data_IF_074746586967
#
_entry.id   IF_074746586967
#
_cell.length_a   1.000
_cell.length_b   1.000
_cell.length_c   1.000
_cell.angle_alpha   90.00
_cell.angle_beta   90.00
_cell.angle_gamma   90.00
#
_symmetry.space_group_name_H-M   'P 1'
#
loop_
_entity.id
_entity.type
_entity.pdbx_description
1 polymer ?
#
# COMPACT_ATOMS: atom_id res chain seq x y z
N UNK A 1 -11.07 22.95 11.20
CA UNK A 1 -11.10 22.36 10.16
C UNK A 1 -10.84 20.57 11.32
N UNK A 2 -9.86 20.96 11.82
CA UNK A 2 -9.68 19.34 12.46
C UNK A 2 -10.91 18.64 13.47
N UNK A 3 -12.20 19.45 14.19
CA UNK A 3 -13.62 19.38 14.55
C UNK A 3 -14.46 18.49 13.38
N UNK A 4 -13.88 18.83 12.49
CA UNK A 4 -14.95 18.73 11.34
C UNK A 4 -14.08 17.42 10.57
N UNK A 5 -12.97 16.92 10.48
CA UNK A 5 -12.41 15.76 10.36
C UNK A 5 -12.73 14.77 11.08
N UNK A 6 -13.07 15.20 12.69
CA UNK A 6 -12.47 14.39 13.44
C UNK A 6 -13.85 13.47 13.93
N UNK A 7 -15.11 14.67 13.26
CA UNK A 7 -16.45 14.14 13.33
C UNK A 7 -16.99 13.36 12.16
N UNK A 8 -16.39 13.82 10.73
CA UNK A 8 -17.09 13.38 9.56
C UNK A 8 -16.73 12.81 8.63
N UNK A 9 -15.36 12.39 9.04
CA UNK A 9 -14.45 11.91 8.01
C UNK A 9 -13.82 10.27 8.42
N UNK A 10 -14.94 9.23 7.77
CA UNK A 10 -14.08 8.15 7.93
C UNK A 10 -12.77 8.28 7.19
N UNK A 11 -11.56 7.51 8.04
CA UNK A 11 -10.18 7.22 7.32
C UNK A 11 -9.70 5.75 7.35
N UNK A 12 -8.97 5.28 6.25
CA UNK A 12 -8.98 4.04 6.40
C UNK A 12 -7.31 3.94 6.49
N UNK A 13 -6.56 2.85 6.88
CA UNK A 13 -5.75 1.85 6.06
C UNK A 13 -5.32 0.58 6.05
N UNK A 14 -4.42 -0.17 5.13
CA UNK A 14 -4.36 -1.33 4.96
C UNK A 14 -3.11 -1.78 5.97
N UNK A 15 -1.80 -1.31 5.89
CA UNK A 15 -0.77 -1.51 7.03
C UNK A 15 -0.01 -0.70 7.34
N UNK A 16 -0.23 0.38 8.38
CA UNK A 16 0.02 1.53 8.92
C UNK A 16 0.11 1.27 10.44
N UNK A 17 1.84 0.87 10.27
CA UNK A 17 2.35 0.26 12.05
C UNK A 17 2.56 1.84 12.64
N UNK A 18 2.88 3.33 11.90
CA UNK A 18 3.09 4.27 12.22
C UNK A 18 2.12 5.19 12.68
N UNK A 19 0.71 5.31 11.61
CA UNK A 19 -0.35 5.60 12.10
C UNK A 19 -1.09 5.30 13.13
N UNK A 20 -0.77 4.25 13.92
CA UNK A 20 -1.48 3.06 14.73
C UNK A 20 -1.19 3.91 16.51
N UNK A 21 0.37 4.21 15.85
CA UNK A 21 0.90 4.79 17.47
C UNK A 21 0.60 6.17 17.18
N UNK A 22 0.14 7.00 16.24
CA UNK A 22 0.01 8.63 16.67
C UNK A 22 -1.73 8.28 16.33
N UNK A 23 -2.12 7.64 17.28
CA UNK A 23 -3.79 7.86 17.82
C UNK A 23 -4.43 8.77 18.11
N UNK A 24 -3.63 9.57 18.75
CA UNK A 24 -4.24 10.74 20.18
C UNK A 24 -4.65 12.00 18.86
N UNK A 25 -3.96 12.15 17.84
CA UNK A 25 -4.49 12.83 16.49
C UNK A 25 -5.49 12.87 15.96
N UNK A 26 -6.23 11.16 16.22
CA UNK A 26 -7.06 10.68 15.15
C UNK A 26 -8.61 10.97 15.79
N UNK A 27 -9.63 10.67 15.17
CA UNK A 27 -10.55 10.05 16.06
C UNK A 27 -10.60 8.39 16.22
N UNK A 28 -10.61 7.86 17.28
CA UNK A 28 -10.64 5.84 16.73
C UNK A 28 -12.09 5.74 16.32
N UNK A 29 -12.93 6.52 16.96
CA UNK A 29 -14.69 6.29 16.46
C UNK A 29 -14.75 6.45 14.48
N UNK A 30 -14.06 7.09 14.27
CA UNK A 30 -13.76 7.43 12.63
C UNK A 30 -12.45 6.62 11.87
N UNK A 31 -12.15 5.72 12.39
CA UNK A 31 -11.15 5.52 11.61
C UNK A 31 -11.20 3.91 11.65
N UNK A 32 -11.06 2.97 10.09
CA UNK A 32 -11.29 1.58 9.42
C UNK A 32 -9.85 0.96 9.21
N UNK A 33 -10.06 0.13 9.60
CA UNK A 33 -9.34 -1.29 8.45
C UNK A 33 -9.85 -1.31 7.18
N UNK A 34 -8.75 -1.75 6.28
CA UNK A 34 -9.15 -1.81 4.58
C UNK A 34 -8.09 -2.84 4.76
N UNK A 35 -9.26 -4.32 3.81
CA UNK A 35 -8.24 -5.13 3.10
C UNK A 35 -7.55 -4.77 1.96
N UNK A 36 -8.45 -3.95 1.26
CA UNK A 36 -8.61 -2.92 -0.09
C UNK A 36 -8.02 -4.69 -1.71
N UNK A 37 -8.57 -5.70 -1.25
CA UNK A 37 -8.12 -6.95 -2.09
C UNK A 37 -9.28 -6.35 -3.32
N UNK A 38 -8.53 -6.80 -4.39
CA UNK A 38 -7.58 -7.78 -4.81
C UNK A 38 -6.37 -6.60 -5.07
N UNK A 39 -6.22 -5.72 -4.82
CA UNK A 39 -5.11 -4.83 -5.24
C UNK A 39 -3.88 -5.36 -4.73
N UNK A 40 -2.67 -5.33 -5.53
CA UNK A 40 -1.28 -5.72 -5.85
C UNK A 40 -0.30 -5.31 -4.14
N UNK A 41 -1.06 -4.13 -3.79
CA UNK A 41 -0.42 -3.49 -2.54
C UNK A 41 -1.31 -4.14 -1.12
N UNK A 42 -2.27 -5.31 -1.67
CA UNK A 42 -3.04 -5.10 0.00
C UNK A 42 -2.41 -6.86 0.25
N UNK A 43 -3.03 -6.77 1.72
CA UNK A 43 -2.46 -7.73 2.71
C UNK A 43 -2.81 -9.25 2.61
N UNK A 44 -3.88 -9.33 1.46
CA UNK A 44 -4.54 -10.54 1.32
C UNK A 44 -3.17 -11.39 0.66
N UNK A 45 -3.36 -13.09 1.58
CA UNK A 45 -4.24 -13.90 2.10
C UNK A 45 -4.19 -13.98 3.60
N UNK A 46 -2.96 -12.65 4.00
CA UNK A 46 -2.40 -12.68 5.72
C UNK A 46 -2.88 -11.62 5.87
N UNK A 47 -4.19 -10.62 5.61
CA UNK A 47 -4.61 -9.63 6.64
C UNK A 47 -4.85 -9.57 8.19
N UNK A 48 -5.42 -10.51 8.50
CA UNK A 48 -5.62 -11.12 10.07
C UNK A 48 -4.03 -11.01 10.70
N UNK A 49 -3.24 -11.39 10.30
CA UNK A 49 -2.24 -11.66 11.02
C UNK A 49 -0.99 -10.36 11.00
N UNK A 50 -1.56 -9.43 9.68
CA UNK A 50 -1.12 -8.38 9.83
C UNK A 50 -1.34 -7.47 10.49
N UNK A 51 -2.82 -7.37 10.96
CA UNK A 51 -3.42 -6.72 11.56
C UNK A 51 -3.09 -6.91 13.43
N UNK A 52 -2.57 -8.34 13.88
CA UNK A 52 -1.95 -7.87 14.76
C UNK A 52 -0.93 -7.69 15.14
N UNK A 53 -0.31 -7.50 14.44
CA UNK A 53 1.14 -7.19 14.38
C UNK A 53 1.47 -5.62 13.94
N UNK A 54 0.44 -5.39 13.97
CA UNK A 54 0.39 -3.47 13.41
C UNK A 54 -0.26 -3.09 14.50
N UNK A 55 -1.91 -3.65 15.32
CA UNK A 55 -2.50 -3.08 16.73
C UNK A 55 -2.58 -4.18 17.21
N UNK A 56 -2.34 -5.87 17.26
CA UNK A 56 -2.64 -5.99 18.34
C UNK A 56 -1.99 -6.20 20.06
N UNK A 57 -1.12 -4.62 19.75
CA UNK A 57 -0.88 -4.22 21.44
C UNK A 57 -1.94 -3.15 22.04
N UNK A 58 -2.95 -2.93 21.01
CA UNK A 58 -3.99 -2.29 21.53
C UNK A 58 -5.13 -3.00 22.51
N UNK A 59 -6.06 -1.99 23.11
CA UNK A 59 -7.24 -2.84 24.16
C UNK A 59 -7.83 -3.09 22.60
N UNK A 60 -8.99 -4.47 22.99
CA UNK A 60 -9.63 -5.12 22.21
C UNK A 60 -10.48 -4.39 21.62
N UNK A 61 -10.88 -3.57 22.32
CA UNK A 61 -12.15 -2.57 22.40
C UNK A 61 -11.71 -1.58 21.14
N UNK A 62 -10.51 -1.11 20.68
CA UNK A 62 -10.34 0.10 20.28
C UNK A 62 -9.91 -1.12 18.89
N UNK A 63 -9.45 -2.17 19.12
CA UNK A 63 -9.09 -2.92 17.74
C UNK A 63 -10.74 -3.24 17.07
N UNK A 64 -11.83 -3.58 17.84
CA UNK A 64 -12.93 -4.09 16.88
C UNK A 64 -13.91 -2.50 17.03
N UNK A 65 -13.28 -1.78 17.32
CA UNK A 65 -13.90 -0.39 16.26
C UNK A 65 -13.13 -0.17 15.16
N UNK A 66 -12.23 -0.40 14.98
CA UNK A 66 -11.36 -0.05 13.63
C UNK A 66 -11.55 -1.34 12.87
N UNK A 67 -11.51 -2.32 13.13
CA UNK A 67 -11.63 -3.68 12.17
C UNK A 67 -12.76 -3.85 11.90
N UNK A 68 -14.21 -3.75 12.50
CA UNK A 68 -15.20 -3.77 12.07
C UNK A 68 -16.57 -2.95 12.66
N UNK A 69 -16.53 -2.65 14.14
CA UNK A 69 -17.87 -1.74 14.37
C UNK A 69 -18.11 -0.39 13.84
N UNK A 70 -16.73 0.27 13.80
CA UNK A 70 -16.96 1.64 12.88
C UNK A 70 -17.36 1.13 11.69
N UNK A 71 -16.82 0.71 10.73
CA UNK A 71 -17.82 0.36 9.04
C UNK A 71 -19.30 -0.54 9.29
N UNK A 72 -19.44 -1.44 10.52
CA UNK A 72 -20.75 -1.56 10.82
C UNK A 72 -21.54 -0.61 11.06
N UNK A 73 -21.26 0.47 11.73
CA UNK A 73 -22.07 1.77 12.09
C UNK A 73 -22.48 2.65 10.53
N UNK A 74 -21.13 3.18 10.24
CA UNK A 74 -20.96 4.09 9.08
C UNK A 74 -21.86 3.52 7.43
N UNK A 75 -22.23 2.34 7.51
CA UNK A 75 -22.91 1.66 6.47
C UNK A 75 -23.81 1.04 7.17
N UNK A 76 -24.44 1.12 8.37
CA UNK A 76 -26.02 0.37 9.05
C UNK A 76 -26.27 -0.52 8.62
N UNK A 77 -25.05 -1.72 8.95
CA UNK A 77 -24.89 -3.04 8.53
C UNK A 77 -24.76 -3.81 9.60
N UNK A 78 -25.46 -5.16 9.75
CA UNK A 78 -25.28 -5.76 10.71
C UNK A 78 -24.63 -7.53 10.03
N UNK A 79 -23.01 -7.79 9.89
CA UNK A 79 -22.94 -9.11 9.83
C UNK A 79 -23.65 -10.28 10.43
N UNK A 80 -23.61 -9.52 11.83
CA UNK A 80 -23.73 -11.22 12.13
C UNK A 80 -25.05 -11.93 12.66
N UNK A 81 -26.35 -11.18 11.73
CA UNK A 81 -27.14 -11.85 11.31
C UNK A 81 -27.31 -12.88 10.03
N UNK A 82 -25.86 -12.90 9.71
CA UNK A 82 -25.56 -13.94 8.66
C UNK A 82 -24.81 -14.71 9.27
N UNK A 83 -23.20 -14.34 10.14
CA UNK A 83 -22.42 -15.40 10.37
C UNK A 83 -22.52 -15.04 12.21
N UNK A 84 -22.88 -15.67 12.67
CA UNK A 84 -22.99 -15.77 14.19
C UNK A 84 -21.30 -14.87 14.47
N UNK A 85 -20.97 -13.96 15.85
CA UNK A 85 -20.10 -13.52 16.15
C UNK A 85 -18.81 -14.49 16.45
N UNK A 86 -19.27 -15.30 17.07
CA UNK A 86 -18.30 -16.50 17.42
C UNK A 86 -17.94 -17.42 16.17
N UNK A 87 -18.30 -17.22 14.88
CA UNK A 87 -18.00 -17.59 14.21
C UNK A 87 -17.65 -16.56 12.44
N UNK A 88 -17.48 -15.59 12.92
CA UNK A 88 -16.98 -14.72 11.84
C UNK A 88 -15.56 -14.49 12.12
N UNK A 89 -15.05 -15.06 12.58
CA UNK A 89 -13.23 -15.08 13.11
C UNK A 89 -12.36 -15.31 12.21
N UNK A 90 -11.27 -14.91 11.49
CA UNK A 90 -10.45 -15.50 10.42
C UNK A 90 -10.06 -17.18 10.41
N UNK A 91 -10.10 -17.58 11.34
CA UNK A 91 -9.72 -18.87 11.58
C UNK A 91 -10.74 -19.73 10.83
N UNK A 92 -12.27 -19.54 11.64
CA UNK A 92 -13.49 -20.11 11.78
C UNK A 92 -13.65 -20.01 9.61
N UNK A 93 -13.78 -18.83 9.01
CA UNK A 93 -13.95 -18.19 7.94
C UNK A 93 -13.01 -19.32 6.56
N UNK A 94 -11.38 -18.91 7.28
CA UNK A 94 -10.67 -19.85 6.11
C UNK A 94 -11.20 -20.85 6.32
N UNK A 95 -11.59 -21.96 7.19
CA UNK A 95 -11.35 -23.50 7.11
C UNK A 95 -12.85 -23.72 6.36
N UNK A 96 -13.59 -22.64 5.69
CA UNK A 96 -14.85 -23.15 5.04
C UNK A 96 -14.61 -22.41 3.96
N UNK A 97 -13.20 -22.55 3.27
CA UNK A 97 -12.74 -21.79 2.50
C UNK A 97 -11.72 -22.10 1.35
N UNK A 98 -11.75 -24.06 1.75
CA UNK A 98 -10.41 -24.69 1.52
C UNK A 98 -10.01 -24.90 0.08
N UNK A 99 -10.85 -23.98 -0.85
CA UNK A 99 -10.99 -24.30 -2.43
C UNK A 99 -10.78 -22.79 -2.91
N UNK A 100 -10.26 -21.88 -2.54
CA UNK A 100 -9.79 -20.64 -2.68
C UNK A 100 -8.38 -20.69 -3.51
N UNK A 101 -7.54 -20.45 -3.96
CA UNK A 101 -6.73 -20.34 -4.41
C UNK A 101 -6.02 -18.32 -3.90
N UNK A 102 -4.86 -18.67 -2.93
CA UNK A 102 -4.68 -17.90 -2.60
C UNK A 102 -3.25 -17.38 -2.70
N UNK A 103 -2.88 -18.14 -4.02
CA UNK A 103 -1.48 -17.35 -5.04
C UNK A 103 -2.05 -16.17 -5.87
N UNK A 104 -1.43 -15.07 -5.64
CA UNK A 104 -1.46 -14.33 -6.58
C UNK A 104 -0.57 -14.44 -7.51
N UNK A 105 -1.31 -14.47 -8.68
CA UNK A 105 -1.32 -14.90 -10.13
C UNK A 105 -0.87 -13.38 -11.08
N UNK A 106 -0.05 -12.90 -10.64
CA UNK A 106 0.46 -11.59 -11.39
C UNK A 106 1.59 -11.52 -12.82
N UNK A 107 1.21 -10.80 -13.64
CA UNK A 107 1.62 -10.56 -14.63
C UNK A 107 0.76 -12.06 -15.96
N UNK A 108 1.01 -11.43 -16.83
CA UNK A 108 0.68 -12.24 -18.22
C UNK A 108 1.62 -12.14 -19.03
N UNK A 109 2.08 -12.82 -19.51
CA UNK A 109 3.37 -12.53 -21.05
C UNK A 109 2.74 -11.57 -21.58
N UNK A 110 3.59 -10.19 -21.97
CA UNK A 110 3.39 -9.22 -22.73
C UNK A 110 2.98 -9.37 -23.81
N UNK A 111 1.45 -9.00 -24.14
CA UNK A 111 1.33 -9.19 -25.37
C UNK A 111 1.91 -8.37 -26.87
N UNK A 112 1.09 -8.71 -28.13
CA UNK A 112 1.54 -7.93 -29.01
C UNK A 112 1.24 -6.70 -28.74
N UNK A 113 0.44 -6.37 -28.06
CA UNK A 113 -0.44 -4.89 -28.33
C UNK A 113 0.74 -4.24 -26.99
N UNK A 114 1.15 -5.62 -25.51
CA UNK A 114 1.51 -4.51 -24.71
C UNK A 114 3.48 -4.41 -25.41
N UNK A 115 4.08 -5.02 -26.47
CA UNK A 115 4.85 -5.12 -27.05
C UNK A 115 4.91 -3.51 -27.48
N UNK A 116 4.19 -3.11 -28.62
CA UNK A 116 3.44 -2.46 -29.71
C UNK A 116 3.46 -0.92 -28.81
N UNK A 117 2.91 -1.08 -27.35
CA UNK A 117 2.79 0.24 -26.97
C UNK A 117 3.82 0.32 -25.98
N UNK A 118 4.58 -0.49 -25.16
CA UNK A 118 6.46 -0.01 -25.08
C UNK A 118 7.04 0.51 -26.18
N UNK A 119 6.89 0.00 -27.23
CA UNK A 119 7.67 0.13 -28.69
C UNK A 119 7.37 1.69 -28.78
N UNK A 120 5.84 2.27 -28.54
CA UNK A 120 5.32 3.66 -29.00
C UNK A 120 5.98 4.24 -28.05
N UNK A 121 6.00 3.99 -26.24
CA UNK A 121 6.32 4.45 -25.84
C UNK A 121 7.94 5.04 -25.35
N UNK A 122 8.68 4.21 -25.85
CA UNK A 122 10.29 4.08 -25.69
C UNK A 122 10.86 4.63 -27.27
N UNK A 123 9.82 4.82 -28.32
CA UNK A 123 10.96 5.39 -29.47
C UNK A 123 11.37 6.85 -29.12
N UNK A 124 10.61 7.68 -28.59
CA UNK A 124 11.58 8.92 -28.16
C UNK A 124 12.97 8.82 -27.94
N UNK A 125 12.86 7.75 -26.79
CA UNK A 125 14.44 7.55 -26.18
C UNK A 125 15.28 6.97 -27.39
N UNK A 126 14.99 5.95 -28.03
CA UNK A 126 15.83 5.05 -28.58
C UNK A 126 16.17 6.00 -29.81
N UNK A 127 15.22 6.74 -30.53
CA UNK A 127 15.59 8.07 -31.00
C UNK A 127 16.41 9.25 -30.95
N UNK A 128 16.44 9.46 -29.52
CA UNK A 128 17.47 10.51 -28.63
C UNK A 128 18.56 9.31 -28.58
N UNK A 129 18.43 8.30 -27.96
CA UNK A 129 19.79 6.97 -28.42
C UNK A 129 20.76 7.29 -29.55
N UNK A 130 19.79 6.89 -30.91
CA UNK A 130 20.93 6.66 -31.77
C UNK A 130 20.85 8.02 -32.68
N UNK A 131 20.33 9.68 -31.98
CA UNK A 131 20.84 10.36 -32.25
C UNK A 131 22.36 11.27 -31.74
N UNK A 132 22.28 10.34 -30.53
CA UNK A 132 23.34 11.22 -29.22
C UNK A 132 24.67 10.72 -30.22
N UNK A 133 25.15 11.77 -30.55
CA UNK A 133 26.68 11.85 -30.76
C UNK A 133 27.93 10.89 -30.26
N UNK A 134 28.87 10.34 -30.46
CA UNK A 134 29.77 9.90 -29.57
C UNK A 134 30.16 10.57 -28.42
N UNK A 135 30.30 10.12 -27.23
CA UNK A 135 30.48 10.87 -25.98
C UNK A 135 31.49 11.93 -26.17
N UNK A 136 31.77 12.82 -26.20
CA UNK A 136 32.71 14.35 -26.61
C UNK A 136 33.61 13.99 -25.30
N UNK A 137 34.79 13.43 -25.44
CA UNK A 137 35.81 13.03 -24.71
C UNK A 137 36.45 15.01 -24.27
N UNK A 138 36.27 15.75 -23.67
CA UNK A 138 36.73 16.78 -23.24
C UNK A 138 37.69 16.64 -22.34
N UNK A 139 39.06 16.85 -23.56
CA UNK A 139 40.57 16.47 -22.73
C UNK A 139 40.47 18.07 -21.33
N UNK A 140 40.36 17.61 -20.00
CA UNK A 140 40.59 18.73 -19.18
C UNK A 140 42.04 19.42 -18.66
N UNK A 141 42.22 19.68 -19.88
CA UNK A 141 44.10 19.97 -20.11
C UNK A 141 44.11 21.26 -18.93
N UNK A 142 42.45 22.52 -18.35
CA UNK A 142 42.93 23.20 -17.67
C UNK A 142 43.06 22.94 -16.17
N UNK A 143 42.46 21.46 -15.69
CA UNK A 143 42.37 21.25 -14.37
C UNK A 143 43.83 20.89 -13.61
N UNK A 144 44.36 20.22 -14.21
CA UNK A 144 45.72 19.94 -13.72
C UNK A 144 46.81 21.46 -13.10
N UNK A 145 46.17 22.37 -13.41
CA UNK A 145 47.20 23.54 -12.95
C UNK A 145 46.59 24.61 -11.89
N UNK A 146 45.23 23.86 -11.31
CA UNK A 146 44.63 24.35 -10.09
C UNK A 146 45.06 23.55 -8.64
N UNK A 147 45.71 22.42 -8.81
CA UNK A 147 45.96 21.32 -7.85
C UNK A 147 47.33 22.01 -6.73
N UNK A 148 47.91 23.19 -7.12
CA UNK A 148 49.18 24.11 -6.75
C UNK A 148 48.89 25.13 -6.41
N UNK A 149 47.92 25.97 -5.78
CA UNK A 149 47.63 27.22 -5.29
C UNK A 149 46.56 27.07 -4.16
N UNK A 150 46.43 25.63 -3.47
CA UNK A 150 46.03 25.03 -2.05
C UNK A 150 47.49 24.33 -1.56
N UNK A 151 48.24 24.83 -1.43
CA UNK A 151 49.38 24.32 -0.69
C UNK A 151 48.53 24.52 1.16
N UNK A 152 49.38 23.62 1.86
CA UNK A 152 49.28 23.42 3.47
C UNK A 152 49.11 24.38 3.93
#
# INVERSE_FOLDING_TARGET
>A
PTDVFKRHFYTCFISDKVGVRNMDWFNEDMLCWESDFPHSDSNWPFAPEDIIDTMGHLDDAVINKITHENAMAAYSFDPFRHIPKEQARAGHLRAQATDVDVVTHVGHRASQRDRDAWTRMTQFALQAQASAQAPVTVEAAGIAGRATTLGN
#
